data_IF_975901029889
#
_entry.id   IF_975901029889
#
_cell.length_a   1.000
_cell.length_b   1.000
_cell.length_c   1.000
_cell.angle_alpha   90.00
_cell.angle_beta   90.00
_cell.angle_gamma   90.00
#
_symmetry.space_group_name_H-M   'P 1'
#
loop_
_entity.id
_entity.type
_entity.pdbx_description
1 polymer ?
#
# COMPACT_ATOMS: atom_id res chain seq x y z
N UNK A 1 -9.29 28.21 -19.69
CA UNK A 1 -9.26 27.14 -18.38
C UNK A 1 -10.73 27.18 -18.44
N UNK A 2 -11.56 28.23 -17.83
CA UNK A 2 -13.06 27.58 -17.49
C UNK A 2 -13.62 26.68 -18.66
N UNK A 3 -13.79 26.70 -19.80
CA UNK A 3 -14.44 26.26 -20.27
C UNK A 3 -13.88 24.53 -20.64
N UNK A 4 -12.68 24.61 -20.46
CA UNK A 4 -12.07 23.05 -20.52
C UNK A 4 -12.51 22.15 -19.11
N UNK A 5 -12.67 23.03 -18.01
CA UNK A 5 -13.13 22.44 -16.87
C UNK A 5 -14.74 21.99 -17.57
N UNK A 6 -15.55 22.99 -17.63
CA UNK A 6 -17.19 22.86 -17.93
C UNK A 6 -17.32 21.36 -18.77
N UNK A 7 -16.07 21.64 -20.15
CA UNK A 7 -16.18 20.07 -20.84
C UNK A 7 -15.58 19.25 -20.00
N UNK A 8 -14.61 19.21 -19.25
CA UNK A 8 -14.12 17.86 -18.60
C UNK A 8 -15.89 17.77 -17.61
N UNK A 9 -16.25 18.26 -16.83
CA UNK A 9 -17.14 17.88 -15.99
C UNK A 9 -18.72 17.82 -16.91
N UNK A 10 -18.62 18.13 -17.97
CA UNK A 10 -19.87 17.84 -18.87
C UNK A 10 -19.72 16.28 -19.74
N UNK A 11 -18.36 16.06 -19.83
CA UNK A 11 -17.52 14.50 -20.52
C UNK A 11 -17.20 13.43 -19.18
N UNK A 12 -17.30 13.61 -17.99
CA UNK A 12 -17.62 12.85 -16.83
C UNK A 12 -19.42 12.98 -16.72
N UNK A 13 -20.15 13.56 -17.09
CA UNK A 13 -21.71 13.41 -16.85
C UNK A 13 -22.16 12.71 -17.65
N UNK A 14 -21.58 12.69 -19.23
CA UNK A 14 -22.03 11.76 -20.21
C UNK A 14 -22.05 10.55 -19.98
N UNK A 15 -21.06 9.82 -19.34
CA UNK A 15 -20.37 8.46 -18.97
C UNK A 15 -20.77 7.99 -17.88
N UNK A 16 -21.83 8.68 -17.11
CA UNK A 16 -22.09 8.48 -15.26
C UNK A 16 -24.07 7.82 -15.87
N UNK A 17 -24.31 8.44 -16.77
CA UNK A 17 -25.83 8.52 -16.91
C UNK A 17 -26.55 8.03 -17.83
N UNK A 18 -26.35 6.38 -18.67
CA UNK A 18 -27.47 5.75 -19.35
C UNK A 18 -28.38 5.33 -19.37
N UNK A 19 -28.57 4.86 -17.91
CA UNK A 19 -29.83 4.40 -17.31
C UNK A 19 -31.70 4.62 -17.08
N UNK A 20 -31.49 6.44 -17.42
CA UNK A 20 -32.47 6.85 -17.56
C UNK A 20 -33.22 7.83 -18.72
N UNK A 21 -34.34 7.27 -19.22
CA UNK A 21 -34.68 7.87 -20.58
C UNK A 21 -35.07 9.27 -20.65
N UNK A 22 -35.54 9.75 -19.90
CA UNK A 22 -35.70 11.51 -19.73
C UNK A 22 -34.41 12.05 -19.39
N UNK A 23 -32.76 11.64 -18.99
CA UNK A 23 -32.02 12.03 -19.07
C UNK A 23 -31.55 12.16 -20.48
N UNK A 24 -32.36 10.99 -21.37
CA UNK A 24 -31.62 10.97 -22.48
C UNK A 24 -32.03 12.24 -23.85
N UNK A 25 -33.31 12.14 -23.45
CA UNK A 25 -33.95 13.04 -23.98
C UNK A 25 -33.81 14.73 -23.52
N UNK A 26 -33.61 14.98 -22.68
CA UNK A 26 -32.90 16.53 -22.28
C UNK A 26 -32.03 16.76 -22.65
N UNK A 27 -30.74 16.06 -22.63
CA UNK A 27 -29.22 15.81 -23.24
C UNK A 27 -29.29 16.19 -24.52
N UNK A 28 -30.20 15.37 -25.38
CA UNK A 28 -30.59 15.02 -26.98
C UNK A 28 -30.66 16.76 -27.35
N UNK A 29 -31.50 17.01 -26.75
CA UNK A 29 -32.28 18.68 -27.19
C UNK A 29 -31.43 19.68 -26.74
N UNK A 30 -30.21 19.38 -25.43
CA UNK A 30 -29.56 21.11 -25.72
C UNK A 30 -28.22 20.42 -26.28
N UNK A 31 -27.69 19.77 -26.70
CA UNK A 31 -26.60 19.62 -28.19
C UNK A 31 -27.24 19.69 -29.17
N UNK A 32 -28.24 19.91 -29.90
CA UNK A 32 -29.02 20.61 -31.08
C UNK A 32 -29.18 21.57 -31.13
N UNK A 33 -29.45 22.51 -29.90
CA UNK A 33 -29.73 24.22 -30.19
C UNK A 33 -28.73 25.17 -30.12
N UNK A 34 -28.38 25.83 -31.30
CA UNK A 34 -27.37 26.74 -31.57
C UNK A 34 -27.18 27.47 -30.36
N UNK A 35 -28.20 27.77 -29.16
CA UNK A 35 -28.07 29.04 -28.39
C UNK A 35 -28.15 28.55 -27.19
N UNK A 36 -28.01 27.36 -26.80
CA UNK A 36 -27.52 26.21 -25.47
C UNK A 36 -26.81 26.84 -24.53
N UNK A 37 -25.86 27.56 -24.75
CA UNK A 37 -24.85 28.60 -23.60
C UNK A 37 -25.64 29.44 -23.24
N UNK A 38 -26.65 30.19 -23.10
CA UNK A 38 -27.36 30.84 -22.61
C UNK A 38 -28.06 30.93 -21.30
N UNK A 39 -28.73 29.74 -21.31
CA UNK A 39 -29.98 28.91 -20.29
C UNK A 39 -28.98 27.96 -19.76
N UNK A 40 -27.37 27.59 -19.43
CA UNK A 40 -27.04 26.86 -18.85
C UNK A 40 -27.39 26.86 -17.42
N UNK A 41 -27.87 27.64 -16.58
CA UNK A 41 -27.93 27.77 -15.44
C UNK A 41 -29.74 27.28 -15.29
N UNK A 42 -30.47 27.16 -15.78
CA UNK A 42 -31.99 26.66 -15.88
C UNK A 42 -31.27 24.51 -16.64
N UNK A 43 -30.89 24.66 -17.26
CA UNK A 43 -30.06 23.23 -17.08
C UNK A 43 -30.04 22.52 -16.16
N UNK A 44 -28.86 23.33 -15.06
CA UNK A 44 -28.07 22.66 -14.18
C UNK A 44 -29.01 22.81 -13.42
N UNK A 45 -29.82 23.45 -12.90
CA UNK A 45 -31.23 23.67 -11.99
C UNK A 45 -31.70 22.35 -11.94
N UNK A 46 -32.39 21.98 -13.41
CA UNK A 46 -33.03 21.59 -13.86
C UNK A 46 -32.75 19.84 -13.73
N UNK A 47 -31.12 19.89 -13.92
CA UNK A 47 -30.48 18.30 -13.31
C UNK A 47 -30.35 18.44 -11.40
N UNK A 48 -30.35 19.66 -11.01
CA UNK A 48 -29.82 19.34 -9.76
C UNK A 48 -31.22 18.92 -8.92
N UNK A 49 -32.06 19.27 -9.61
CA UNK A 49 -33.97 18.41 -9.31
C UNK A 49 -34.17 17.18 -9.54
N UNK A 50 -34.14 17.02 -10.30
CA UNK A 50 -34.49 15.67 -11.05
C UNK A 50 -33.27 14.80 -10.13
N UNK A 51 -32.01 15.25 -9.88
CA UNK A 51 -31.70 14.29 -8.78
C UNK A 51 -32.03 14.48 -7.60
N UNK A 52 -31.95 15.57 -6.86
CA UNK A 52 -33.00 15.59 -5.90
C UNK A 52 -34.00 14.33 -5.37
N UNK A 53 -34.70 14.60 -6.47
CA UNK A 53 -36.58 14.01 -6.62
C UNK A 53 -36.10 12.08 -6.97
N UNK A 54 -34.74 11.80 -7.48
CA UNK A 54 -34.39 10.34 -7.34
C UNK A 54 -33.74 10.47 -6.25
N UNK A 55 -32.64 10.88 -5.14
CA UNK A 55 -32.27 11.00 -3.67
C UNK A 55 -33.44 10.44 -3.25
N UNK A 56 -34.75 11.72 -3.69
CA UNK A 56 -36.04 11.23 -2.57
C UNK A 56 -36.61 9.68 -2.76
N UNK A 57 -36.86 9.46 -4.22
CA UNK A 57 -37.42 8.07 -4.05
C UNK A 57 -36.66 6.88 -4.07
N UNK A 58 -35.14 6.86 -4.24
CA UNK A 58 -34.25 5.99 -3.00
C UNK A 58 -34.56 6.15 -1.96
N UNK A 59 -34.62 7.18 -0.80
CA UNK A 59 -35.09 7.35 0.63
C UNK A 59 -36.43 6.36 0.64
N UNK A 60 -37.37 6.90 -0.04
CA UNK A 60 -38.54 6.31 0.16
C UNK A 60 -38.94 4.62 -0.33
N UNK A 61 -38.17 4.21 -1.11
CA UNK A 61 -38.18 2.73 -1.87
C UNK A 61 -37.35 1.98 -0.32
N UNK A 62 -36.50 2.91 -0.05
CA UNK A 62 -35.74 2.25 1.56
C UNK A 62 -36.43 1.98 2.33
N UNK A 63 -37.57 2.55 2.45
CA UNK A 63 -38.44 2.43 3.93
C UNK A 63 -39.41 1.63 3.49
N UNK A 64 -39.70 1.03 2.61
CA UNK A 64 -41.04 0.46 2.38
C UNK A 64 -40.94 -1.49 2.54
N UNK A 65 -39.69 -1.56 2.60
CA UNK A 65 -39.88 -3.34 2.27
C UNK A 65 -38.16 -3.42 3.55
N UNK A 66 -38.37 -4.40 4.03
CA UNK A 66 -37.12 -4.88 5.01
C UNK A 66 -37.81 -4.22 6.80
N UNK A 67 -37.81 -5.01 7.49
CA UNK A 67 -37.58 -4.97 9.25
C UNK A 67 -36.46 -4.82 9.24
N UNK A 68 -35.58 -3.05 8.95
CA UNK A 68 -34.92 -2.65 9.26
C UNK A 68 -34.13 -1.72 10.35
N UNK A 69 -35.31 -1.75 11.47
CA UNK A 69 -34.95 -1.55 12.81
C UNK A 69 -33.60 -1.33 13.42
N UNK A 70 -32.86 -1.92 12.81
CA UNK A 70 -31.31 -2.41 13.11
C UNK A 70 -30.07 -1.69 12.36
N UNK A 71 -30.79 -1.02 11.11
CA UNK A 71 -29.26 -0.75 10.36
C UNK A 71 -29.52 0.79 9.94
N UNK A 72 -30.60 1.59 10.13
CA UNK A 72 -30.70 2.93 10.27
C UNK A 72 -30.96 3.67 11.25
N UNK A 73 -30.69 3.47 12.27
CA UNK A 73 -30.44 4.67 13.43
C UNK A 73 -28.79 4.97 13.49
N UNK A 74 -27.69 3.81 13.07
CA UNK A 74 -26.79 4.42 13.44
C UNK A 74 -26.40 5.69 12.16
N UNK A 75 -27.02 6.48 11.27
CA UNK A 75 -26.42 7.61 10.23
C UNK A 75 -25.79 8.95 10.67
N UNK A 76 -27.05 9.31 11.78
CA UNK A 76 -27.18 10.44 12.44
C UNK A 76 -26.18 11.11 13.57
N UNK A 77 -26.16 9.65 14.63
CA UNK A 77 -25.11 10.25 15.42
C UNK A 77 -23.23 9.94 15.22
N UNK A 78 -23.06 9.81 13.83
CA UNK A 78 -21.35 9.33 13.43
C UNK A 78 -21.06 10.38 13.02
N UNK A 79 -21.52 11.82 12.38
CA UNK A 79 -21.31 13.11 12.09
C UNK A 79 -21.10 13.63 13.08
N UNK A 80 -21.45 13.90 14.79
CA UNK A 80 -21.35 14.89 15.53
C UNK A 80 -19.97 15.46 16.37
N UNK A 81 -19.30 14.35 16.40
CA UNK A 81 -18.04 14.35 16.90
C UNK A 81 -16.66 13.93 16.40
N UNK A 82 -16.31 14.10 15.41
CA UNK A 82 -14.22 13.73 14.79
C UNK A 82 -13.73 14.50 14.39
N UNK A 83 -13.57 15.63 15.06
CA UNK A 83 -12.41 16.39 14.52
C UNK A 83 -11.32 16.28 15.57
N UNK A 84 -10.79 15.46 14.78
CA UNK A 84 -9.57 15.17 15.44
C UNK A 84 -8.49 15.96 14.67
N UNK A 85 -8.49 17.02 14.43
CA UNK A 85 -7.64 18.21 14.09
C UNK A 85 -6.32 18.69 14.81
N UNK A 86 -5.29 18.73 14.30
CA UNK A 86 -3.95 18.87 14.58
C UNK A 86 -3.98 20.78 14.18
N UNK A 87 -4.17 21.60 15.23
CA UNK A 87 -4.16 22.98 14.73
C UNK A 87 -2.80 23.34 14.00
N UNK A 88 -2.64 24.29 12.62
CA UNK A 88 -1.08 24.03 11.89
C UNK A 88 -0.18 24.83 12.94
N UNK A 89 -0.38 25.47 14.46
CA UNK A 89 0.24 26.44 14.95
C UNK A 89 1.00 25.02 15.84
N UNK A 90 0.53 23.84 15.84
CA UNK A 90 0.85 22.52 16.99
C UNK A 90 2.42 21.79 16.51
N UNK A 91 2.44 21.84 14.72
CA UNK A 91 3.18 21.82 14.29
C UNK A 91 4.60 21.54 15.03
N UNK A 92 5.68 21.11 15.08
CA UNK A 92 6.88 20.82 15.09
C UNK A 92 7.12 22.47 13.87
N UNK A 93 8.08 23.20 14.17
CA UNK A 93 8.50 24.03 13.20
C UNK A 93 9.38 23.53 13.12
N UNK A 94 10.01 23.20 11.54
CA UNK A 94 11.24 23.18 10.88
C UNK A 94 12.39 24.48 10.70
N UNK A 95 13.23 24.19 11.27
CA UNK A 95 14.30 25.08 11.09
C UNK A 95 14.20 25.54 9.42
N UNK A 96 14.51 27.24 9.30
CA UNK A 96 14.60 27.25 7.81
C UNK A 96 16.46 28.00 7.47
N UNK A 97 17.04 27.29 7.01
CA UNK A 97 18.02 28.14 6.32
C UNK A 97 18.04 28.66 4.82
N UNK A 98 17.51 29.69 5.03
CA UNK A 98 17.23 30.73 3.72
C UNK A 98 18.80 31.34 2.68
N UNK A 99 19.97 30.76 3.96
CA UNK A 99 21.16 30.68 3.22
C UNK A 99 21.67 30.18 1.80
N UNK A 100 20.58 29.20 1.94
CA UNK A 100 20.80 27.65 0.84
C UNK A 100 20.37 27.93 -0.25
N UNK A 101 20.76 28.35 -1.46
CA UNK A 101 20.38 28.99 -2.59
C UNK A 101 21.06 28.00 -3.66
N UNK A 102 20.54 27.67 -4.73
CA UNK A 102 21.06 26.70 -5.68
C UNK A 102 20.80 27.56 -6.76
N UNK A 103 21.89 27.52 -8.24
CA UNK A 103 21.32 28.42 -9.22
C UNK A 103 21.38 26.97 -10.52
N UNK A 104 20.19 26.87 -10.95
CA UNK A 104 19.88 25.65 -11.65
C UNK A 104 19.30 26.36 -13.22
N UNK A 105 20.19 25.92 -14.14
CA UNK A 105 19.87 26.80 -15.45
C UNK A 105 19.88 28.21 -15.35
N UNK A 106 20.46 28.56 -14.64
CA UNK A 106 20.20 30.37 -14.47
C UNK A 106 19.49 30.79 -13.37
N UNK A 107 18.49 29.89 -12.68
CA UNK A 107 17.94 30.00 -12.12
C UNK A 107 17.86 29.93 -10.36
N UNK A 108 17.47 30.99 -9.53
CA UNK A 108 17.80 30.84 -8.56
C UNK A 108 16.60 30.20 -7.65
N UNK A 109 16.84 28.63 -6.85
CA UNK A 109 15.88 27.89 -6.02
C UNK A 109 16.84 27.82 -4.53
N UNK A 110 16.10 28.63 -3.62
CA UNK A 110 16.04 28.32 -2.39
C UNK A 110 15.79 26.82 -1.65
N UNK A 111 16.38 26.34 -1.25
CA UNK A 111 16.41 25.17 -0.24
C UNK A 111 16.31 24.97 1.52
N UNK A 112 15.74 25.76 1.97
CA UNK A 112 16.00 25.76 3.48
C UNK A 112 15.72 25.31 4.47
N UNK A 113 15.14 23.76 3.67
CA UNK A 113 15.15 22.27 4.94
C UNK A 113 16.07 21.32 3.84
N UNK A 114 17.11 21.33 3.39
CA UNK A 114 18.24 21.05 3.29
C UNK A 114 18.75 19.90 4.32
N UNK A 115 19.40 20.26 5.24
CA UNK A 115 19.91 19.45 6.41
C UNK A 115 18.94 18.54 6.97
N UNK A 116 17.70 18.25 6.54
CA UNK A 116 16.96 17.42 6.57
C UNK A 116 17.51 16.11 5.62
N UNK A 117 17.89 16.53 4.62
CA UNK A 117 18.04 15.41 3.52
C UNK A 117 19.44 14.33 4.28
N UNK A 118 19.93 14.76 5.68
CA UNK A 118 20.98 13.98 6.13
C UNK A 118 19.98 13.58 7.66
N UNK A 119 19.94 12.00 7.23
CA UNK A 119 19.04 11.45 8.74
C UNK A 119 19.90 10.85 9.81
N UNK A 120 21.46 11.33 9.67
CA UNK A 120 22.39 10.87 10.91
C UNK A 120 22.80 12.52 12.07
N UNK A 121 22.03 13.58 11.76
CA UNK A 121 21.93 15.04 12.19
C UNK A 121 20.97 14.75 13.06
N UNK A 122 21.69 14.97 13.99
CA UNK A 122 20.63 14.95 15.56
C UNK A 122 19.54 15.80 15.53
N UNK A 123 19.50 16.77 14.66
CA UNK A 123 18.43 17.68 14.26
C UNK A 123 17.56 17.33 13.56
N UNK A 124 17.89 16.64 12.49
CA UNK A 124 17.07 15.93 11.61
C UNK A 124 16.04 14.85 12.56
N UNK A 125 16.68 13.75 13.59
CA UNK A 125 16.47 12.80 14.75
C UNK A 125 15.30 13.24 15.43
N UNK A 126 15.34 14.71 15.69
CA UNK A 126 14.45 15.22 17.38
C UNK A 126 13.57 16.09 15.96
N UNK A 127 13.36 16.21 15.37
CA UNK A 127 12.10 16.77 14.18
C UNK A 127 11.45 15.53 13.61
N UNK A 128 12.17 15.01 13.35
CA UNK A 128 11.08 13.69 13.44
C UNK A 128 10.66 12.74 14.41
N UNK A 129 11.00 12.83 15.61
CA UNK A 129 11.01 12.60 17.02
C UNK A 129 9.59 13.68 17.58
N UNK A 130 9.66 14.77 17.12
CA UNK A 130 8.83 15.76 17.69
C UNK A 130 7.41 15.19 16.55
N UNK A 131 7.53 15.20 15.27
CA UNK A 131 6.51 15.07 14.22
C UNK A 131 5.61 13.57 14.69
N UNK A 132 6.64 12.33 15.27
CA UNK A 132 5.87 11.13 15.38
C UNK A 132 5.21 11.25 16.74
N UNK A 133 5.57 12.21 17.64
CA UNK A 133 4.90 12.61 18.75
C UNK A 133 3.62 12.97 19.18
N UNK A 134 3.85 13.96 17.86
CA UNK A 134 2.36 14.85 17.58
C UNK A 134 1.07 13.82 16.91
N UNK A 135 1.78 13.18 15.86
CA UNK A 135 1.14 12.26 15.21
C UNK A 135 0.20 10.99 15.76
N UNK A 136 1.03 10.33 16.91
CA UNK A 136 1.02 9.03 17.14
C UNK A 136 -0.47 9.14 17.98
N UNK A 137 -0.61 10.37 19.50
CA UNK A 137 -1.62 10.67 19.70
C UNK A 137 -2.86 11.19 19.39
N UNK A 138 -2.63 11.44 18.13
CA UNK A 138 -3.69 11.94 16.80
C UNK A 138 -4.62 10.86 16.34
N UNK A 139 -3.42 9.77 15.93
CA UNK A 139 -3.96 8.52 15.01
C UNK A 139 -4.57 7.42 16.25
N UNK A 140 -4.17 7.47 17.36
CA UNK A 140 -4.90 6.88 18.65
C UNK A 140 -6.52 7.43 18.76
N UNK A 141 -6.30 8.62 19.27
CA UNK A 141 -7.69 8.93 19.20
C UNK A 141 -8.58 8.96 18.39
N UNK A 142 -8.44 8.04 17.23
CA UNK A 142 -9.58 7.87 16.10
C UNK A 142 -10.14 6.67 16.96
N UNK A 143 -11.33 7.20 16.49
CA UNK A 143 -12.50 5.98 17.13
C UNK A 143 -12.40 5.07 15.83
N UNK A 144 -12.26 4.93 14.70
CA UNK A 144 -12.14 4.08 14.05
C UNK A 144 -10.77 2.98 14.03
N UNK A 145 -9.78 3.41 14.84
CA UNK A 145 -8.69 2.75 14.49
C UNK A 145 -8.57 1.89 15.04
N UNK A 146 -9.74 1.66 16.53
CA UNK A 146 -9.87 0.01 17.14
C UNK A 146 -11.08 -0.54 16.58
N UNK A 147 -11.70 0.24 15.79
CA UNK A 147 -12.84 -0.68 15.00
C UNK A 147 -11.99 -1.09 13.53
N UNK A 148 -11.15 -0.69 13.28
CA UNK A 148 -10.26 -1.19 12.24
C UNK A 148 -9.33 -2.07 12.32
N UNK A 149 -9.06 -1.75 13.87
CA UNK A 149 -7.66 -3.06 14.57
C UNK A 149 -8.02 -3.72 14.40
N UNK A 150 -9.92 -3.61 15.28
CA UNK A 150 -10.75 -4.98 15.48
C UNK A 150 -11.04 -5.91 14.46
N UNK A 151 -11.17 -5.02 13.57
CA UNK A 151 -12.03 -5.79 11.89
C UNK A 151 -10.77 -6.60 11.54
N UNK A 152 -10.02 -6.14 11.50
CA UNK A 152 -7.89 -6.29 11.12
C UNK A 152 -7.98 -7.22 11.97
N UNK A 153 -8.06 -7.29 13.44
CA UNK A 153 -7.88 -8.46 14.15
C UNK A 153 -9.20 -9.39 13.67
N UNK A 154 -10.00 -9.61 13.44
CA UNK A 154 -11.02 -10.25 12.91
C UNK A 154 -10.83 -10.75 11.98
N UNK A 155 -10.06 -10.26 10.96
CA UNK A 155 -9.55 -10.16 9.63
C UNK A 155 -8.01 -11.28 10.14
N UNK A 156 -7.76 -11.23 11.38
CA UNK A 156 -7.11 -13.00 11.76
C UNK A 156 -7.60 -13.72 11.38
N UNK A 157 -9.05 -13.73 11.44
CA UNK A 157 -9.74 -14.96 10.78
C UNK A 157 -9.63 -14.95 9.36
N UNK A 158 -9.25 -14.03 8.36
CA UNK A 158 -8.98 -13.69 7.39
C UNK A 158 -7.27 -14.20 7.00
N UNK A 159 -6.40 -14.03 8.42
CA UNK A 159 -5.14 -14.47 8.46
C UNK A 159 -5.78 -16.51 8.60
N UNK A 160 -6.28 -16.74 9.06
CA UNK A 160 -6.82 -18.36 8.83
C UNK A 160 -7.29 -18.53 7.17
N UNK A 161 -7.10 -17.63 6.53
CA UNK A 161 -7.14 -18.18 5.16
C UNK A 161 -5.65 -17.34 4.28
N UNK A 162 -4.80 -16.96 5.11
CA UNK A 162 -3.37 -16.71 4.66
C UNK A 162 -2.26 -17.14 5.29
N UNK A 163 -3.28 -17.97 6.79
CA UNK A 163 -2.24 -19.23 7.43
C UNK A 163 -2.58 -20.44 6.67
N UNK A 164 -2.70 -20.56 5.49
CA UNK A 164 -2.58 -21.63 4.49
C UNK A 164 -1.66 -21.71 4.07
N UNK A 165 -1.12 -23.26 4.95
CA UNK A 165 -0.46 -23.89 3.95
C UNK A 165 0.42 -23.37 2.66
N UNK A 166 1.47 -22.86 2.23
CA UNK A 166 1.80 -22.32 1.08
C UNK A 166 2.61 -23.18 0.60
N UNK A 167 3.21 -23.24 -0.67
CA UNK A 167 3.62 -23.84 -1.88
C UNK A 167 4.53 -22.96 -2.75
N UNK A 168 5.97 -22.69 -3.26
CA UNK A 168 6.20 -22.25 -4.09
C UNK A 168 6.31 -23.16 -4.85
N UNK A 169 7.00 -22.75 -6.06
CA UNK A 169 7.71 -23.79 -7.07
C UNK A 169 8.58 -24.45 -6.64
N UNK A 170 8.44 -25.85 -7.05
CA UNK A 170 9.90 -27.13 -6.55
C UNK A 170 10.97 -27.27 -7.86
N UNK A 171 11.99 -27.08 -7.55
CA UNK A 171 12.99 -26.94 -8.42
C UNK A 171 13.94 -27.53 -8.31
N UNK A 172 14.65 -28.60 -9.24
CA UNK A 172 15.94 -29.99 -8.25
C UNK A 172 17.43 -28.83 -8.43
N UNK A 173 17.86 -29.24 -8.02
CA UNK A 173 19.20 -29.21 -7.60
C UNK A 173 19.90 -29.98 -6.93
N UNK A 174 20.61 -30.69 -8.06
CA UNK A 174 21.66 -31.94 -7.50
C UNK A 174 20.97 -33.20 -7.03
N UNK A 175 20.79 -33.53 -5.84
CA UNK A 175 19.97 -34.70 -5.64
C UNK A 175 18.97 -34.55 -4.74
N UNK A 176 18.32 -33.10 -5.06
CA UNK A 176 17.36 -32.82 -3.97
C UNK A 176 16.76 -31.68 -4.64
N UNK A 177 15.25 -31.65 -4.55
CA UNK A 177 14.20 -30.85 -5.17
C UNK A 177 13.89 -29.93 -4.13
N UNK A 178 13.75 -28.32 -3.92
CA UNK A 178 13.53 -27.32 -3.27
C UNK A 178 12.89 -27.05 -3.27
N UNK A 179 12.13 -26.14 -2.68
CA UNK A 179 11.03 -25.49 -2.57
C UNK A 179 10.59 -24.40 -1.30
N UNK A 180 9.94 -23.51 -1.52
CA UNK A 180 9.36 -21.85 -0.10
C UNK A 180 8.60 -22.97 -0.25
N UNK A 181 8.20 -23.14 1.48
CA UNK A 181 6.93 -23.57 2.13
C UNK A 181 6.87 -22.60 3.17
N UNK A 182 5.33 -22.40 3.88
CA UNK A 182 4.96 -21.63 5.01
C UNK A 182 4.08 -22.09 5.21
N UNK A 183 4.36 -22.51 6.44
CA UNK A 183 2.79 -23.25 7.64
C UNK A 183 1.86 -22.01 8.19
N UNK A 184 1.72 -20.81 7.24
CA UNK A 184 0.89 -20.34 7.48
C UNK A 184 1.18 -18.43 8.41
N UNK A 185 1.54 -19.03 9.44
CA UNK A 185 1.84 -18.12 10.24
C UNK A 185 3.60 -17.77 10.52
N UNK A 186 4.00 -17.86 9.71
CA UNK A 186 5.50 -17.30 9.66
C UNK A 186 5.66 -15.98 9.07
N UNK A 187 6.54 -15.15 9.50
CA UNK A 187 7.08 -13.84 8.91
C UNK A 187 7.56 -14.28 7.02
N UNK A 188 7.80 -15.14 6.99
CA UNK A 188 8.77 -15.68 5.82
C UNK A 188 8.35 -17.24 5.55
N UNK A 189 8.19 -17.70 4.29
CA UNK A 189 8.20 -19.14 4.00
C UNK A 189 9.94 -19.41 3.99
N UNK A 190 10.20 -20.72 4.34
CA UNK A 190 11.34 -21.46 4.76
C UNK A 190 11.46 -21.91 3.41
N UNK A 191 12.70 -22.14 3.07
CA UNK A 191 12.71 -23.45 1.97
C UNK A 191 13.29 -25.05 2.67
N UNK A 192 12.53 -25.57 2.24
CA UNK A 192 12.53 -27.18 2.15
C UNK A 192 12.98 -27.87 1.31
N UNK A 193 13.62 -29.20 1.28
CA UNK A 193 14.08 -29.96 0.51
C UNK A 193 13.77 -31.67 0.63
N UNK A 194 13.81 -32.39 -0.19
CA UNK A 194 13.45 -33.77 0.07
C UNK A 194 13.96 -34.54 -1.21
N UNK A 195 14.64 -35.40 -1.47
CA UNK A 195 15.29 -36.42 -2.70
C UNK A 195 14.37 -36.90 -3.52
N UNK A 196 13.19 -37.44 -2.97
CA UNK A 196 12.24 -37.67 -3.94
C UNK A 196 11.29 -36.72 -3.64
N UNK A 197 9.87 -36.55 -5.00
CA UNK A 197 8.49 -36.07 -4.39
C UNK A 197 7.58 -36.54 -3.55
N UNK A 198 8.30 -37.67 -3.20
CA UNK A 198 7.36 -38.41 -2.04
C UNK A 198 8.03 -38.60 -0.74
N UNK A 199 9.18 -37.89 -0.68
CA UNK A 199 9.94 -37.87 0.69
C UNK A 199 9.57 -37.09 1.82
N UNK A 200 9.61 -37.29 2.99
CA UNK A 200 9.28 -36.12 3.75
C UNK A 200 10.54 -34.64 3.68
N UNK A 201 9.60 -33.87 3.59
CA UNK A 201 10.04 -32.66 3.49
C UNK A 201 11.30 -32.02 4.72
N UNK A 202 12.28 -31.38 4.28
CA UNK A 202 13.66 -31.44 5.17
C UNK A 202 13.70 -29.57 5.77
N UNK A 203 13.46 -29.35 6.74
CA UNK A 203 14.62 -28.15 6.48
C UNK A 203 15.31 -27.58 6.11
N UNK A 204 15.86 -26.82 5.22
CA UNK A 204 17.53 -26.35 4.75
C UNK A 204 17.62 -25.35 5.32
N UNK A 205 16.62 -23.91 5.15
CA UNK A 205 16.90 -22.98 5.62
C UNK A 205 15.79 -21.97 5.78
N UNK A 206 15.47 -21.39 7.47
CA UNK A 206 14.26 -20.87 8.01
C UNK A 206 14.97 -19.21 8.10
N UNK A 207 14.14 -18.12 6.96
CA UNK A 207 14.74 -16.83 7.60
C UNK A 207 14.18 -16.26 8.37
N UNK A 208 13.23 -17.39 9.43
CA UNK A 208 12.85 -16.33 10.72
C UNK A 208 13.47 -16.87 12.04
N UNK A 209 14.74 -17.63 11.51
CA UNK A 209 15.78 -17.74 12.29
C UNK A 209 16.94 -17.14 12.33
N UNK A 210 17.05 -16.07 11.43
CA UNK A 210 17.95 -15.17 10.95
C UNK A 210 18.12 -14.32 12.08
N UNK A 211 17.17 -13.39 12.57
CA UNK A 211 17.41 -12.08 13.46
C UNK A 211 15.91 -12.73 14.41
N UNK A 212 16.44 -12.14 15.48
CA UNK A 212 15.38 -12.10 16.83
C UNK A 212 14.09 -11.11 16.55
N UNK A 213 14.04 -10.17 15.76
CA UNK A 213 13.29 -9.44 15.83
C UNK A 213 12.67 -9.38 14.38
N UNK A 214 13.17 -10.30 13.58
CA UNK A 214 12.20 -11.00 12.06
C UNK A 214 12.47 -9.64 11.29
N UNK A 215 13.61 -8.47 11.07
CA UNK A 215 14.07 -7.57 10.25
C UNK A 215 14.53 -8.02 8.92
N UNK A 216 15.45 -9.50 9.50
CA UNK A 216 16.42 -10.12 7.83
C UNK A 216 14.70 -10.86 7.15
N UNK A 217 15.37 -10.07 5.98
CA UNK A 217 14.36 -11.12 4.72
C UNK A 217 15.45 -11.43 3.63
N UNK A 218 15.23 -12.94 3.19
CA UNK A 218 15.33 -13.44 2.31
C UNK A 218 14.81 -13.16 0.81
N UNK A 219 15.70 -13.05 -0.27
CA UNK A 219 14.93 -11.97 -0.99
C UNK A 219 15.61 -13.08 -2.76
N UNK A 220 16.32 -13.39 -2.75
CA UNK A 220 16.60 -14.11 -4.02
C UNK A 220 17.33 -15.33 -3.36
N UNK A 221 17.67 -16.40 -4.02
CA UNK A 221 18.23 -17.89 -3.85
C UNK A 221 18.58 -18.37 -5.58
N UNK A 222 19.68 -18.80 -5.59
CA UNK A 222 20.62 -19.34 -6.83
C UNK A 222 21.23 -20.38 -6.25
N UNK A 223 21.29 -21.60 -7.29
CA UNK A 223 22.07 -22.96 -6.48
C UNK A 223 23.13 -22.86 -8.01
N UNK A 224 24.31 -23.49 -7.12
CA UNK A 224 25.87 -23.82 -8.28
C UNK A 224 24.93 -25.31 -9.29
N UNK A 225 25.38 -24.79 -10.35
CA UNK A 225 25.53 -26.16 -11.49
C UNK A 225 25.10 -27.54 -10.88
N UNK A 226 26.11 -27.93 -9.45
CA UNK A 226 25.97 -29.50 -9.31
C UNK A 226 25.10 -29.65 -7.83
N UNK A 227 24.36 -28.39 -7.51
CA UNK A 227 23.49 -28.06 -6.59
C UNK A 227 24.33 -28.58 -5.24
N UNK A 228 25.31 -28.56 -5.22
CA UNK A 228 26.30 -28.15 -3.92
C UNK A 228 26.28 -27.11 -3.40
N UNK A 229 26.03 -25.91 -3.63
CA UNK A 229 25.92 -24.62 -3.04
C UNK A 229 24.93 -23.95 -3.19
N UNK A 230 24.27 -23.17 -2.42
CA UNK A 230 23.17 -22.30 -2.53
C UNK A 230 23.85 -21.31 -2.39
N UNK A 231 23.67 -19.87 -2.84
CA UNK A 231 23.66 -18.45 -2.61
C UNK A 231 22.20 -17.74 -2.45
N UNK A 232 22.36 -17.17 -1.55
CA UNK A 232 21.36 -16.55 -0.90
C UNK A 232 20.96 -15.16 -0.48
N UNK A 233 20.83 -13.96 -0.67
CA UNK A 233 20.30 -12.60 -1.03
C UNK A 233 19.81 -12.75 0.89
N UNK A 234 20.17 -11.39 1.70
CA UNK A 234 19.82 -11.06 2.74
C UNK A 234 19.57 -9.51 2.95
N UNK A 235 18.17 -9.31 3.33
CA UNK A 235 18.07 -7.15 3.22
C UNK A 235 17.79 -7.37 4.54
N UNK A 236 18.14 -6.48 5.44
CA UNK A 236 17.79 -6.03 6.55
C UNK A 236 17.01 -4.67 6.99
N UNK A 237 16.09 -4.96 7.78
CA UNK A 237 15.34 -3.81 7.90
C UNK A 237 14.15 -3.15 6.67
N UNK A 238 14.12 -3.85 5.59
CA UNK A 238 13.58 -3.67 3.98
C UNK A 238 14.80 -2.66 3.11
N UNK A 239 15.76 -2.44 3.64
CA UNK A 239 16.96 -2.10 2.90
C UNK A 239 17.06 -2.80 1.63
N UNK A 240 17.34 -1.47 0.88
CA UNK A 240 17.29 -2.04 -0.87
C UNK A 240 19.06 -2.83 -0.76
N UNK A 241 20.02 -2.32 0.33
CA UNK A 241 20.84 -2.95 0.44
C UNK A 241 20.91 -4.62 1.11
N UNK A 242 21.82 -4.81 0.30
CA UNK A 242 21.72 -6.82 0.58
C UNK A 242 22.93 -6.83 0.95
N UNK A 243 23.17 -8.18 1.53
CA UNK A 243 24.50 -9.59 1.73
C UNK A 243 24.51 -10.42 0.89
N UNK A 244 24.86 -11.31 0.15
CA UNK A 244 24.69 -12.46 -0.50
C UNK A 244 25.73 -13.19 0.87
N UNK A 245 25.07 -14.41 0.69
CA UNK A 245 25.58 -15.56 1.83
C UNK A 245 25.94 -16.95 1.18
N UNK A 246 26.37 -17.96 1.34
CA UNK A 246 26.56 -19.03 0.51
C UNK A 246 26.05 -19.87 2.24
N UNK A 247 25.63 -21.69 1.24
CA UNK A 247 25.35 -22.59 2.31
C UNK A 247 25.33 -23.72 1.31
N UNK A 248 26.21 -24.47 1.72
CA UNK A 248 26.45 -26.22 1.43
C UNK A 248 25.22 -26.81 1.42
N UNK A 249 25.29 -28.21 0.56
CA UNK A 249 24.25 -28.85 0.55
C UNK A 249 23.96 -29.29 1.44
N UNK A 250 25.24 -29.79 2.39
CA UNK A 250 24.71 -30.07 4.14
C UNK A 250 23.70 -29.35 4.74
N UNK A 251 23.89 -27.60 4.92
CA UNK A 251 23.48 -27.15 5.32
C UNK A 251 23.94 -26.36 6.40
N UNK A 252 25.66 -26.24 5.97
CA UNK A 252 26.31 -25.71 6.54
C UNK A 252 26.64 -24.25 6.22
N UNK A 253 26.86 -23.02 6.43
CA UNK A 253 27.14 -21.64 6.14
C UNK A 253 28.47 -21.45 6.00
N UNK A 254 28.94 -21.46 4.94
CA UNK A 254 30.22 -21.12 4.61
C UNK A 254 30.48 -19.42 4.57
N UNK A 255 31.26 -19.21 4.70
CA UNK A 255 32.60 -18.06 5.57
C UNK A 255 32.24 -16.94 4.30
N UNK A 256 32.35 -17.18 3.16
CA UNK A 256 32.05 -16.06 1.74
C UNK A 256 30.86 -15.42 2.46
N UNK A 257 31.20 -14.01 2.05
CA UNK A 257 30.03 -13.14 1.53
C UNK A 257 30.39 -11.73 0.95
N UNK A 258 29.44 -11.80 0.40
CA UNK A 258 29.45 -10.22 -0.80
C UNK A 258 28.75 -9.28 -0.25
N UNK A 259 29.11 -8.07 0.33
CA UNK A 259 28.69 -7.05 1.08
C UNK A 259 27.95 -5.95 -0.08
N UNK A 260 27.19 -5.00 0.50
CA UNK A 260 26.83 -3.79 -0.19
C UNK A 260 26.60 -4.38 -1.93
N UNK A 261 25.35 -5.39 -1.74
CA UNK A 261 24.77 -5.38 -3.18
C UNK A 261 23.45 -4.75 -3.15
N UNK A 262 23.34 -4.30 -4.86
CA UNK A 262 21.95 -3.90 -4.87
C UNK A 262 21.47 -3.92 -6.09
N UNK A 263 20.17 -4.02 -5.59
CA UNK A 263 19.53 -4.42 -7.09
C UNK A 263 20.09 -5.43 -8.20
N UNK A 264 20.98 -6.44 -7.51
CA UNK A 264 21.76 -7.69 -8.18
C UNK A 264 21.16 -8.63 -8.60
N UNK A 265 21.48 -9.42 -9.47
CA UNK A 265 20.70 -10.97 -9.61
C UNK A 265 22.18 -11.82 -9.64
N UNK A 266 21.91 -12.91 -8.91
CA UNK A 266 23.05 -13.87 -8.48
C UNK A 266 23.23 -15.12 -9.54
N UNK A 267 24.06 -15.11 -10.10
CA UNK A 267 24.05 -15.95 -11.80
C UNK A 267 25.43 -16.72 -11.02
N UNK A 268 25.25 -17.91 -11.13
CA UNK A 268 26.08 -19.34 -10.75
C UNK A 268 26.57 -19.84 -11.97
N UNK A 269 27.98 -19.55 -12.34
CA UNK A 269 28.26 -20.02 -13.57
C UNK A 269 28.00 -22.07 -13.93
N UNK A 270 28.37 -21.99 -15.10
CA UNK A 270 27.65 -23.48 -15.47
C UNK A 270 28.89 -24.03 -15.65
N UNK A 271 30.41 -24.10 -15.68
CA UNK A 271 31.55 -24.64 -15.96
C UNK A 271 31.30 -25.83 -15.88
#
# INVERSE_FOLDING_TARGET
MIYLIIFIILFIFKNNVETNEEYKNLNQNFWRNKNSFKNLGEYVSTIEDLQQEKLKKQKDGFNKNYNNKRIFEYTNAYCESFNVDIHPDEYPQPKRNESIIENICGVKISDPYRWMENPNLEETKQFVYALNNQSRPFLDKSFFRDKFRKKFTHYDRMLQLFDQKSYGCISKHGDYYYYAYSEGNQKQSSIYRQKTLSDTKQLFLDPNKLSSDGTLAISQTAFSRDGSVMAYTVSEKGSDLTTIYFKDVNGQDLPDKILKVKQGSIIMDAQ
#
